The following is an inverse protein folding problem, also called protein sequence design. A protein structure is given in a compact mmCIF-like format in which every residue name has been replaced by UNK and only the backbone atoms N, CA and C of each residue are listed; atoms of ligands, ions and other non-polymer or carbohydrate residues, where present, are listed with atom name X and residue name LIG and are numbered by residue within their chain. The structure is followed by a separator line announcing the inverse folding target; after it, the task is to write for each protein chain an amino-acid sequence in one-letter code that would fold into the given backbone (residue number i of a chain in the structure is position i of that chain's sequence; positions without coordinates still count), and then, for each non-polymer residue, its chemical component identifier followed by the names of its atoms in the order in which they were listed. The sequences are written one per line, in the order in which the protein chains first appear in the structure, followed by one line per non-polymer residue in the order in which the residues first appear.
data_IF_357511009760
#
_entry.id   IF_357511009760
#
_cell.length_a   1.000
_cell.length_b   1.000
_cell.length_c   1.000
_cell.angle_alpha   90.00
_cell.angle_beta   90.00
_cell.angle_gamma   90.00
#
_symmetry.space_group_name_H-M   'P 1'
#
loop_
_entity.id
_entity.type
_entity.pdbx_description
1 polymer ?
#
# COMPACT_ATOMS: atom_id res chain seq x y z
N UNK A 1 8.34 2.33 -19.03
CA UNK A 1 8.03 2.56 -20.09
C UNK A 1 6.25 2.25 -20.38
N UNK A 2 5.60 3.56 -20.53
CA UNK A 2 3.97 3.68 -20.54
C UNK A 2 4.05 3.37 -22.51
N UNK A 3 3.59 2.05 -23.20
CA UNK A 3 3.42 2.30 -24.18
C UNK A 3 1.93 1.37 -24.30
N UNK A 4 0.81 2.05 -24.59
CA UNK A 4 -0.66 1.92 -25.16
C UNK A 4 -0.75 1.17 -22.90
N UNK A 5 -1.66 0.55 -23.01
CA UNK A 5 -2.18 -0.14 -21.26
C UNK A 5 -1.11 -1.03 -21.06
N UNK A 6 0.24 -1.28 -21.59
CA UNK A 6 1.09 -1.98 -20.68
C UNK A 6 2.18 -1.30 -19.78
N UNK A 7 2.28 -1.16 -18.12
CA UNK A 7 2.95 -0.81 -17.78
C UNK A 7 4.26 -1.71 -17.52
N UNK A 8 5.56 -1.37 -17.94
CA UNK A 8 6.64 -2.65 -17.52
C UNK A 8 7.12 -2.07 -15.94
N UNK A 9 6.89 -2.54 -14.67
CA UNK A 9 7.31 -2.32 -13.14
C UNK A 9 8.77 -3.55 -13.40
N UNK A 10 10.20 -2.63 -12.84
CA UNK A 10 11.23 -3.77 -12.73
C UNK A 10 11.12 -3.73 -10.96
N UNK A 11 11.11 -4.44 -10.69
CA UNK A 11 11.15 -4.40 -9.14
C UNK A 11 12.16 -4.88 -9.22
N UNK A 12 13.39 -4.54 -7.87
CA UNK A 12 14.69 -5.51 -7.66
C UNK A 12 14.31 -5.91 -6.34
N UNK A 13 14.35 -7.04 -5.77
CA UNK A 13 15.10 -7.23 -4.29
C UNK A 13 16.29 -7.46 -4.20
N UNK A 14 16.50 -6.90 -3.06
CA UNK A 14 18.34 -7.08 -2.61
C UNK A 14 17.75 -8.90 -1.89
N UNK A 15 18.64 -9.30 -1.92
CA UNK A 15 19.24 -10.70 -1.76
C UNK A 15 20.01 -10.89 -0.96
N UNK A 16 20.13 -12.31 -0.13
CA UNK A 16 20.99 -12.25 1.06
C UNK A 16 22.78 -12.03 1.11
N UNK A 17 22.97 -11.64 -0.45
CA UNK A 17 24.43 -11.77 -0.54
C UNK A 17 24.62 -10.38 -1.24
N UNK A 18 23.08 -9.46 -1.29
CA UNK A 18 23.74 -7.90 -2.17
C UNK A 18 23.54 -7.87 -3.50
N UNK A 19 23.22 -8.94 -3.82
CA UNK A 19 23.25 -8.67 -5.57
C UNK A 19 21.46 -8.83 -5.87
N UNK A 20 21.12 -7.91 -6.08
CA UNK A 20 19.80 -8.03 -6.47
C UNK A 20 19.21 -8.39 -7.43
N UNK A 21 18.15 -9.48 -7.38
CA UNK A 21 17.91 -10.02 -8.53
C UNK A 21 16.41 -9.45 -8.73
N UNK A 22 16.70 -8.71 -10.43
CA UNK A 22 16.14 -7.95 -10.88
C UNK A 22 15.16 -8.82 -11.88
N UNK A 23 13.56 -8.59 -11.55
CA UNK A 23 12.68 -9.50 -11.74
C UNK A 23 11.68 -8.67 -12.86
N UNK A 24 11.81 -8.90 -14.07
CA UNK A 24 11.11 -8.56 -15.19
C UNK A 24 9.66 -8.62 -14.62
N UNK A 25 8.26 -7.58 -14.41
CA UNK A 25 7.18 -8.29 -14.59
C UNK A 25 6.08 -7.68 -15.20
N UNK A 26 5.69 -8.28 -16.53
CA UNK A 26 4.90 -7.82 -17.73
C UNK A 26 3.35 -7.57 -16.97
N UNK A 27 3.11 -6.75 -16.90
CA UNK A 27 2.06 -6.76 -16.09
C UNK A 27 0.93 -6.00 -17.32
N UNK A 28 0.33 -7.06 -17.75
CA UNK A 28 -1.04 -6.44 -18.51
C UNK A 28 -2.03 -6.15 -17.30
N UNK A 29 -2.32 -4.70 -17.44
CA UNK A 29 -3.47 -4.08 -16.11
C UNK A 29 -4.24 -3.85 -17.37
N UNK A 30 -5.82 -4.64 -17.21
CA UNK A 30 -6.93 -4.26 -17.02
C UNK A 30 -7.72 -4.83 -15.98
N UNK A 31 -8.58 -4.13 -15.38
CA UNK A 31 -8.39 -2.70 -15.42
C UNK A 31 -7.11 -1.74 -14.56
N UNK A 32 -7.17 -0.24 -14.74
CA UNK A 32 -6.22 0.43 -14.60
C UNK A 32 -5.29 -0.01 -13.24
N UNK A 33 -4.05 -0.38 -12.87
CA UNK A 33 -3.95 -0.38 -11.68
C UNK A 33 -3.97 1.14 -10.48
N UNK A 34 -4.71 1.07 -10.06
CA UNK A 34 -5.13 2.42 -8.90
C UNK A 34 -4.02 2.24 -7.77
N UNK A 35 -3.08 1.27 -7.85
CA UNK A 35 -2.44 1.18 -6.58
C UNK A 35 -1.31 1.42 -6.38
N UNK A 36 -0.70 2.27 -7.07
CA UNK A 36 -0.10 3.37 -6.98
C UNK A 36 -0.79 4.87 -6.28
N UNK A 37 -0.47 5.78 -5.12
CA UNK A 37 -1.06 6.77 -4.52
C UNK A 37 -1.12 7.47 -5.24
N UNK A 38 -2.79 7.60 -6.29
CA UNK A 38 -3.04 8.57 -6.95
C UNK A 38 -2.16 10.06 -6.37
N UNK A 39 -1.37 10.47 -7.07
CA UNK A 39 -0.79 11.89 -6.74
C UNK A 39 -2.15 12.84 -5.70
N UNK A 40 -2.15 12.57 -4.81
CA UNK A 40 -3.28 13.16 -3.57
C UNK A 40 -3.56 14.28 -4.12
N UNK A 41 -5.01 14.16 -4.93
CA UNK A 41 -5.63 15.06 -5.84
C UNK A 41 -6.50 16.39 -4.93
N UNK A 42 -6.96 15.59 -3.84
CA UNK A 42 -7.67 16.74 -3.12
C UNK A 42 -6.63 17.22 -2.27
N UNK A 43 -6.67 18.53 -1.71
CA UNK A 43 -6.73 19.11 -0.01
C UNK A 43 -6.37 18.10 1.25
N UNK A 44 -7.91 17.60 0.85
CA UNK A 44 -8.28 16.95 2.01
C UNK A 44 -7.29 16.07 2.15
N UNK A 45 -7.28 15.12 1.17
CA UNK A 45 -6.09 14.06 1.41
C UNK A 45 -5.07 14.18 2.03
N UNK A 46 -4.27 15.30 1.72
CA UNK A 46 -3.06 15.64 1.86
C UNK A 46 -3.08 16.04 3.35
N UNK A 47 -4.18 16.63 4.12
CA UNK A 47 -3.97 16.69 5.13
C UNK A 47 -4.35 15.58 6.19
N UNK A 48 -4.96 14.60 5.72
CA UNK A 48 -5.15 13.07 6.28
C UNK A 48 -3.46 12.80 6.33
N UNK A 49 -2.83 12.83 5.33
CA UNK A 49 -1.37 12.07 5.35
C UNK A 49 -0.65 12.88 6.37
N UNK A 50 -0.69 13.94 6.08
CA UNK A 50 -0.01 15.23 6.79
C UNK A 50 -0.60 14.72 8.43
N UNK A 51 -1.58 14.01 8.71
CA UNK A 51 -1.16 13.73 10.71
C UNK A 51 -0.81 12.96 11.13
N UNK A 52 -1.07 11.78 10.01
CA UNK A 52 0.09 10.77 10.52
C UNK A 52 1.68 10.80 9.96
N UNK A 53 1.79 11.42 9.45
CA UNK A 53 3.61 11.67 8.51
C UNK A 53 3.75 12.73 9.24
N UNK A 54 4.90 12.81 9.43
CA UNK A 54 6.09 14.08 9.39
C UNK A 54 6.61 14.23 7.68
N UNK A 55 6.35 15.19 7.11
CA UNK A 55 7.58 15.38 5.61
C UNK A 55 8.50 15.89 5.95
N UNK A 56 9.89 15.36 5.23
CA UNK A 56 10.67 16.52 5.13
C UNK A 56 11.24 16.56 3.40
N UNK A 57 11.55 17.48 2.91
CA UNK A 57 12.82 17.76 1.90
C UNK A 57 14.06 16.92 2.23
N UNK A 58 14.70 16.11 1.40
CA UNK A 58 15.56 15.65 1.22
C UNK A 58 16.80 16.46 0.06
N UNK A 59 17.65 15.90 0.03
CA UNK A 59 18.92 16.17 -1.06
C UNK A 59 18.08 16.13 -2.62
N UNK A 60 18.19 16.81 -4.13
CA UNK A 60 17.99 16.57 -5.31
C UNK A 60 19.00 15.78 -5.42
N UNK A 61 18.47 14.57 -6.48
CA UNK A 61 19.11 13.87 -7.12
C UNK A 61 18.75 13.70 -8.51
N UNK A 62 19.81 12.49 -9.37
CA UNK A 62 19.04 12.36 -10.76
C UNK A 62 18.34 11.46 -10.74
N UNK A 63 17.69 10.96 -11.28
CA UNK A 63 16.79 9.83 -11.47
C UNK A 63 16.10 9.05 -12.64
N UNK A 64 16.37 8.62 -13.83
CA UNK A 64 16.06 8.13 -14.97
C UNK A 64 16.55 9.03 -15.95
N UNK A 65 17.75 9.97 -15.80
CA UNK A 65 17.93 11.53 -16.45
C UNK A 65 17.63 12.56 -16.32
N UNK A 66 16.71 12.45 -15.55
CA UNK A 66 15.73 13.94 -14.89
C UNK A 66 16.26 14.25 -12.92
N UNK A 67 16.42 15.74 -13.19
CA UNK A 67 16.80 16.17 -11.53
C UNK A 67 14.82 15.73 -10.88
N UNK A 68 15.59 15.03 -9.84
CA UNK A 68 14.33 14.86 -8.72
C UNK A 68 14.42 15.46 -7.65
N UNK A 69 13.80 16.26 -6.81
CA UNK A 69 13.72 16.45 -5.36
C UNK A 69 13.33 15.26 -4.32
N UNK A 70 13.71 15.18 -3.42
CA UNK A 70 13.34 13.68 -2.23
C UNK A 70 12.79 14.85 -1.26
N UNK A 71 11.15 13.56 -1.34
CA UNK A 71 10.78 14.01 -0.10
C UNK A 71 10.42 12.64 0.88
N UNK A 72 10.23 12.83 2.16
CA UNK A 72 10.64 11.76 2.97
C UNK A 72 8.95 11.88 4.16
N UNK A 73 8.28 10.86 3.98
CA UNK A 73 7.15 11.00 5.00
C UNK A 73 7.65 9.66 5.96
N UNK A 74 8.02 10.95 7.07
CA UNK A 74 7.82 9.38 8.49
C UNK A 74 6.79 9.32 9.34
N UNK A 75 6.51 8.16 9.62
CA UNK A 75 5.14 7.88 10.65
C UNK A 75 5.34 8.93 11.75
N UNK A 76 4.53 9.51 12.20
CA UNK A 76 4.01 9.85 13.84
C UNK A 76 4.28 8.70 14.61
N UNK A 77 3.64 7.69 14.61
CA UNK A 77 3.13 6.34 15.50
C UNK A 77 4.04 4.72 14.77
N UNK A 78 3.97 4.37 15.74
CA UNK A 78 4.33 2.95 15.21
C UNK A 78 3.57 1.66 14.12
N UNK A 79 2.32 2.54 13.93
CA UNK A 79 1.51 1.60 13.26
C UNK A 79 1.41 2.18 11.66
N UNK A 80 2.84 2.37 11.27
CA UNK A 80 3.14 2.68 9.81
C UNK A 80 4.34 2.24 9.26
N UNK A 81 4.94 2.45 8.14
CA UNK A 81 5.92 2.12 7.49
C UNK A 81 6.42 3.38 7.28
N UNK A 82 7.49 3.78 6.68
CA UNK A 82 8.19 5.16 6.41
C UNK A 82 8.19 5.41 4.74
N UNK A 83 8.25 6.28 4.23
CA UNK A 83 8.25 6.62 2.50
C UNK A 83 9.50 7.82 2.43
N UNK A 84 10.07 7.25 1.10
CA UNK A 84 10.25 8.00 0.54
C UNK A 84 10.66 8.28 -0.76
N UNK A 85 10.29 9.37 -1.02
CA UNK A 85 10.06 9.38 -2.86
C UNK A 85 11.00 10.03 -3.40
N UNK A 86 11.25 9.96 -4.57
CA UNK A 86 12.22 10.82 -5.18
C UNK A 86 11.17 11.54 -6.38
N UNK A 87 11.00 12.84 -6.34
CA UNK A 87 10.01 13.49 -7.38
C UNK A 87 10.35 14.07 -8.39
N UNK A 88 10.03 13.99 -9.62
CA UNK A 88 10.45 14.94 -10.72
C UNK A 88 10.40 16.51 -10.24
N UNK A 89 11.36 17.02 -10.98
CA UNK A 89 11.10 18.61 -10.45
C UNK A 89 10.55 19.32 -11.08
N UNK A 90 9.78 19.10 -12.39
CA UNK A 90 9.17 19.78 -13.27
C UNK A 90 7.85 18.84 -13.15
N UNK A 91 7.61 17.91 -13.03
CA UNK A 91 6.15 17.32 -13.28
C UNK A 91 5.47 16.98 -11.75
N UNK A 92 6.46 16.83 -10.82
CA UNK A 92 6.33 16.24 -9.14
C UNK A 92 5.34 14.66 -9.67
N UNK A 93 5.88 14.10 -10.45
CA UNK A 93 5.96 12.89 -10.96
C UNK A 93 6.94 11.66 -9.86
N UNK A 94 6.69 11.34 -9.12
CA UNK A 94 7.20 9.70 -8.20
C UNK A 94 7.55 9.48 -9.58
N UNK A 95 9.59 9.39 -9.41
CA UNK A 95 10.71 8.30 -10.61
C UNK A 95 11.32 7.33 -9.70
N UNK A 96 11.20 7.63 -8.36
CA UNK A 96 11.98 6.23 -7.40
C UNK A 96 10.70 6.35 -5.72
N UNK A 97 10.97 5.30 -5.16
CA UNK A 97 10.17 5.20 -4.15
C UNK A 97 11.08 3.95 -3.30
N UNK A 98 10.98 4.41 -1.69
CA UNK A 98 12.03 3.37 -0.96
C UNK A 98 10.38 3.35 0.03
N UNK A 99 10.37 2.30 0.63
CA UNK A 99 9.77 1.86 2.12
C UNK A 99 10.60 1.62 2.93
N UNK A 100 10.41 2.12 4.10
CA UNK A 100 11.34 1.57 4.84
C UNK A 100 10.62 0.94 6.40
N UNK A 101 11.00 -0.05 7.38
CA UNK A 101 10.38 -0.18 8.44
C UNK A 101 10.80 0.68 9.68
N UNK A 102 10.11 0.15 10.85
CA UNK A 102 10.65 1.20 12.08
C UNK A 102 11.18 1.28 11.95
N UNK A 103 12.24 0.31 11.98
CA UNK A 103 13.62 0.16 12.19
C UNK A 103 14.88 0.62 11.50
N UNK A 104 14.26 1.75 10.33
CA UNK A 104 14.71 2.46 8.96
C UNK A 104 15.56 1.74 7.89
N UNK A 105 15.07 0.20 8.58
CA UNK A 105 15.82 -0.25 6.93
C UNK A 105 14.75 -0.44 6.35
N UNK A 106 15.23 -0.12 4.58
CA UNK A 106 14.68 -0.35 3.45
C UNK A 106 14.41 -1.64 3.17
N UNK A 107 13.04 -1.84 3.32
CA UNK A 107 12.47 -3.15 2.90
C UNK A 107 12.13 -3.32 1.62
N UNK A 108 11.90 -2.14 0.83
CA UNK A 108 11.66 -2.38 -0.76
C UNK A 108 12.23 -0.87 -1.29
N UNK A 109 12.23 -1.26 -2.51
CA UNK A 109 13.11 0.25 -3.59
C UNK A 109 12.72 0.06 -4.86
N UNK A 110 11.76 1.07 -5.55
CA UNK A 110 11.60 1.23 -6.75
C UNK A 110 12.05 2.47 -7.54
N UNK A 111 12.63 2.26 -8.53
CA UNK A 111 13.32 3.34 -9.24
C UNK A 111 13.04 2.74 -10.92
N UNK A 112 12.43 4.31 -11.68
CA UNK A 112 12.49 4.20 -13.04
C UNK A 112 13.73 4.14 -13.71
N UNK A 113 14.35 2.92 -14.19
CA UNK A 113 15.83 2.88 -15.30
C UNK A 113 15.96 3.94 -16.40
N UNK A 114 14.27 4.37 -16.85
CA UNK A 114 14.37 4.70 -18.15
C UNK A 114 13.09 5.47 -18.12
N UNK A 115 12.61 7.22 -18.53
CA UNK A 115 11.12 7.85 -18.58
C UNK A 115 11.34 8.55 -19.82
N UNK A 116 10.12 8.84 -20.04
CA UNK A 116 10.01 9.55 -21.68
C UNK A 116 8.75 9.95 -21.55
N UNK A 117 8.67 11.42 -21.36
CA UNK A 117 7.25 12.22 -21.32
C UNK A 117 7.15 12.20 -22.95
N UNK A 118 6.17 12.44 -23.05
CA UNK A 118 5.49 12.89 -25.00
C UNK A 118 4.16 12.71 -25.35
N UNK A 119 3.58 13.68 -26.20
CA UNK A 119 2.42 13.63 -26.33
C UNK A 119 1.59 12.38 -26.75
N UNK A 120 0.82 11.66 -25.61
CA UNK A 120 0.63 10.37 -25.94
C UNK A 120 -0.95 10.80 -26.17
N UNK A 121 -1.16 11.03 -27.30
CA UNK A 121 -3.33 11.02 -28.55
C UNK A 121 -3.62 9.93 -27.27
N UNK A 122 -4.01 10.20 -26.72
CA UNK A 122 -5.46 9.71 -25.82
C UNK A 122 -6.66 9.69 -26.62
N UNK A 123 -6.79 8.45 -27.75
CA UNK A 123 -8.18 8.49 -28.16
C UNK A 123 -9.36 8.30 -27.25
N UNK A 124 -8.92 8.17 -26.16
CA UNK A 124 -10.06 7.69 -25.25
C UNK A 124 -9.63 8.75 -23.56
N UNK A 125 -10.09 10.16 -23.50
CA UNK A 125 -10.24 10.79 -22.23
C UNK A 125 -11.27 9.79 -21.18
N UNK A 126 -10.16 9.06 -20.31
CA UNK A 126 -10.52 8.71 -19.18
C UNK A 126 -11.72 9.58 -18.32
N UNK A 127 -12.88 9.39 -18.87
CA UNK A 127 -13.41 9.89 -17.35
C UNK A 127 -13.50 9.65 -16.32
N UNK A 128 -12.71 10.58 -15.09
CA UNK A 128 -12.75 9.69 -13.92
C UNK A 128 -13.86 9.77 -13.30
N UNK A 129 -14.60 9.10 -12.54
CA UNK A 129 -15.93 9.35 -11.87
C UNK A 129 -15.74 10.21 -10.95
N UNK A 130 -16.56 11.20 -10.42
CA UNK A 130 -16.31 12.35 -9.83
C UNK A 130 -16.37 11.49 -8.57
N UNK A 131 -15.45 10.45 -7.70
CA UNK A 131 -15.41 10.61 -6.82
C UNK A 131 -15.47 11.23 -5.61
N UNK A 132 -16.60 11.67 -5.30
CA UNK A 132 -16.52 12.60 -3.96
C UNK A 132 -15.99 11.99 -2.64
N UNK A 133 -14.80 12.23 -2.21
CA UNK A 133 -13.71 11.65 -1.38
C UNK A 133 -15.03 11.65 -0.08
N UNK A 134 -15.76 10.67 0.59
CA UNK A 134 -16.07 10.44 1.89
C UNK A 134 -15.14 9.95 2.60
N UNK A 135 -14.61 10.67 3.90
CA UNK A 135 -13.96 9.81 4.98
C UNK A 135 -14.96 8.37 5.05
N UNK A 136 -14.47 7.26 4.93
CA UNK A 136 -14.85 5.84 5.61
C UNK A 136 -15.05 5.96 6.93
N UNK A 137 -15.74 5.32 7.62
CA UNK A 137 -15.60 4.98 9.02
C UNK A 137 -14.26 4.59 9.38
N UNK A 138 -13.70 4.98 10.39
CA UNK A 138 -12.30 4.73 11.16
C UNK A 138 -12.48 3.32 11.49
N UNK A 139 -11.20 2.50 11.62
CA UNK A 139 -11.20 1.27 11.92
C UNK A 139 -10.35 0.96 13.06
N UNK A 140 -9.15 1.36 12.73
CA UNK A 140 -8.02 1.93 13.93
C UNK A 140 -7.59 3.10 13.63
N UNK A 141 -6.83 3.58 14.87
CA UNK A 141 -5.82 4.86 14.44
C UNK A 141 -5.47 5.19 13.28
N UNK A 142 -5.97 6.39 12.38
CA UNK A 142 -5.78 6.89 11.02
C UNK A 142 -6.12 5.76 9.96
N UNK A 143 -6.45 4.87 10.37
CA UNK A 143 -7.03 3.80 9.34
C UNK A 143 -8.33 3.81 8.79
N UNK A 144 -9.00 4.42 7.85
CA UNK A 144 -10.42 4.37 7.30
C UNK A 144 -11.08 3.24 6.37
N UNK A 145 -12.13 2.63 6.71
CA UNK A 145 -13.02 2.04 5.97
C UNK A 145 -13.19 2.61 4.37
N UNK A 146 -12.43 1.81 3.18
CA UNK A 146 -12.55 2.51 1.76
C UNK A 146 -13.56 1.73 1.38
N UNK A 147 -13.69 0.49 1.64
CA UNK A 147 -14.78 -0.47 0.63
C UNK A 147 -14.74 -2.33 1.55
N UNK A 148 -15.84 -2.19 1.32
CA UNK A 148 -16.30 -3.69 2.50
C UNK A 148 -17.04 -4.17 1.39
N UNK A 149 -17.29 -5.65 1.42
CA UNK A 149 -17.90 -6.62 0.49
C UNK A 149 -17.70 -7.95 1.88
N UNK A 150 -19.16 -8.00 2.91
CA UNK A 150 -19.33 -8.51 3.72
C UNK A 150 -19.90 -10.11 2.74
N UNK A 151 -20.12 -9.96 1.75
CA UNK A 151 -20.72 -11.51 1.57
C UNK A 151 -19.44 -12.26 1.13
N UNK A 152 -18.29 -11.86 0.91
CA UNK A 152 -17.38 -12.39 0.64
C UNK A 152 -16.48 -12.13 1.60
N UNK A 153 -16.49 -11.68 2.80
CA UNK A 153 -15.96 -11.62 3.81
C UNK A 153 -14.88 -10.02 3.37
N UNK A 154 -14.49 -9.48 2.42
CA UNK A 154 -13.61 -8.97 2.29
C UNK A 154 -13.29 -7.18 2.71
N UNK A 155 -12.62 -6.57 3.10
CA UNK A 155 -12.47 -5.13 3.60
C UNK A 155 -11.14 -4.60 3.41
N UNK A 156 -11.41 -3.34 2.71
CA UNK A 156 -10.12 -2.61 3.11
C UNK A 156 -9.86 -1.75 3.48
N UNK A 157 -8.96 -1.31 3.84
CA UNK A 157 -8.18 0.17 4.68
C UNK A 157 -7.19 0.50 4.02
N UNK A 158 -7.39 2.18 4.71
CA UNK A 158 -6.07 3.08 4.10
C UNK A 158 -6.41 4.03 5.13
N UNK A 159 -4.71 4.69 4.97
CA UNK A 159 -4.72 5.88 5.87
C UNK A 159 -4.46 6.86 4.82
N UNK A 160 -4.49 6.96 3.67
CA UNK A 160 -4.76 7.57 2.87
C UNK A 160 -3.08 7.52 2.23
N UNK A 161 -2.05 6.76 2.21
CA UNK A 161 -0.77 6.20 1.81
C UNK A 161 -0.68 4.64 1.80
N UNK A 162 -0.66 3.94 2.89
CA UNK A 162 -0.88 2.59 3.29
C UNK A 162 -2.58 2.56 2.88
N UNK A 163 -2.23 0.92 2.32
CA UNK A 163 -3.56 0.11 2.54
C UNK A 163 -3.23 -1.39 2.66
N UNK A 164 -4.37 -1.80 3.00
CA UNK A 164 -4.54 -3.16 3.94
C UNK A 164 -6.02 -3.70 3.34
N UNK A 165 -5.49 -4.83 2.71
CA UNK A 165 -6.96 -6.06 2.99
C UNK A 165 -7.20 -7.03 3.92
N UNK A 166 -8.59 -6.87 4.01
CA UNK A 166 -8.54 -7.90 4.94
C UNK A 166 -9.75 -8.76 4.76
N UNK A 167 -9.20 -10.17 5.05
CA UNK A 167 -10.26 -11.17 4.48
C UNK A 167 -10.56 -12.21 5.61
N UNK A 168 -12.05 -12.26 5.47
CA UNK A 168 -12.67 -13.13 6.93
C UNK A 168 -13.23 -14.28 5.90
N UNK A 169 -12.77 -15.54 6.23
CA UNK A 169 -13.18 -16.92 5.70
C UNK A 169 -13.51 -17.96 6.97
N UNK A 170 -14.17 -18.84 6.61
CA UNK A 170 -14.56 -20.07 7.59
C UNK A 170 -13.16 -20.98 7.73
N UNK A 171 -12.35 -21.34 8.67
CA UNK A 171 -11.65 -21.70 8.63
C UNK A 171 -11.49 -23.58 8.56
N UNK A 172 -10.62 -24.41 8.30
CA UNK A 172 -10.76 -25.12 7.22
C UNK A 172 -11.26 -26.15 8.37
N UNK A 173 -12.15 -27.30 8.41
CA UNK A 173 -11.98 -28.32 9.80
C UNK A 173 -10.04 -29.02 9.62
N UNK A 174 -9.77 -29.28 11.22
CA UNK A 174 -9.14 -29.67 11.66
C UNK A 174 -7.71 -28.72 11.45
N UNK A 175 -8.18 -27.64 11.01
CA UNK A 175 -7.03 -26.71 10.80
C UNK A 175 -6.46 -26.18 12.30
N UNK A 176 -5.53 -26.34 13.06
CA UNK A 176 -5.25 -25.70 14.26
C UNK A 176 -5.27 -24.01 14.38
N UNK A 177 -6.07 -23.38 15.20
CA UNK A 177 -6.07 -21.87 15.41
C UNK A 177 -4.54 -21.34 15.71
N UNK A 178 -4.32 -20.10 15.17
CA UNK A 178 -2.82 -19.83 15.02
C UNK A 178 -2.77 -18.69 15.01
N UNK A 179 -1.65 -18.22 15.01
CA UNK A 179 -1.66 -16.31 14.06
C UNK A 179 0.15 -16.97 14.02
N UNK A 180 0.38 -16.37 12.68
CA UNK A 180 1.46 -16.21 11.89
C UNK A 180 1.74 -14.98 11.22
N UNK A 181 3.25 -14.86 10.78
CA UNK A 181 3.11 -12.96 9.68
C UNK A 181 4.24 -13.86 9.10
N UNK A 182 4.33 -13.33 7.46
CA UNK A 182 5.05 -13.80 6.46
C UNK A 182 5.20 -12.00 6.00
N UNK A 183 6.61 -11.81 5.88
CA UNK A 183 7.00 -10.44 5.24
C UNK A 183 7.57 -10.59 4.13
N UNK A 184 7.39 -9.55 3.14
CA UNK A 184 7.99 -10.16 1.62
C UNK A 184 8.36 -8.79 1.31
N UNK A 185 9.59 -8.13 1.02
CA UNK A 185 9.68 -6.64 0.91
C UNK A 185 9.06 -5.59 2.08
N UNK A 186 8.52 -4.80 1.53
CA UNK A 186 7.37 -4.54 2.19
C UNK A 186 5.92 -4.84 2.47
N UNK A 187 5.52 -6.21 1.95
CA UNK A 187 4.02 -6.35 2.20
C UNK A 187 4.16 -7.61 3.17
N UNK A 188 3.10 -6.87 4.08
CA UNK A 188 3.40 -8.37 5.18
C UNK A 188 1.29 -9.04 4.94
N UNK A 189 1.80 -10.44 5.33
CA UNK A 189 0.55 -11.37 5.32
C UNK A 189 0.75 -11.40 6.80
N UNK A 190 -0.20 -11.19 7.15
CA UNK A 190 -0.42 -11.81 8.71
C UNK A 190 -1.94 -12.70 8.70
N UNK A 191 -1.82 -13.66 9.37
CA UNK A 191 -3.15 -14.60 9.45
C UNK A 191 -3.09 -15.03 10.86
N UNK A 192 -4.62 -15.09 11.39
CA UNK A 192 -5.13 -15.62 12.53
C UNK A 192 -6.25 -16.22 12.90
N UNK A 193 -6.59 -17.66 12.80
CA UNK A 193 -7.60 -17.68 13.52
C UNK A 193 -8.07 -17.61 14.82
N UNK A 194 -9.18 -17.01 14.49
CA UNK A 194 -10.33 -17.19 15.64
C UNK A 194 -11.92 -17.93 16.17
N UNK A 195 -11.99 -18.53 17.11
CA UNK A 195 -13.08 -19.21 17.37
C UNK A 195 -14.10 -18.15 17.92
N UNK A 196 -15.59 -18.10 17.33
CA UNK A 196 -16.98 -17.58 17.44
C UNK A 196 -17.63 -17.85 17.68
N UNK A 197 -18.61 -17.37 18.30
CA UNK A 197 -19.96 -18.10 18.45
C UNK A 197 -20.71 -18.59 17.12
N UNK A 198 -21.10 -18.37 15.64
CA UNK A 198 -20.99 -18.96 14.56
C UNK A 198 -19.87 -19.99 13.91
N UNK A 199 -18.70 -20.14 14.84
CA UNK A 199 -17.60 -21.43 13.93
C UNK A 199 -16.31 -20.42 14.06
N UNK A 200 -15.64 -21.42 13.33
CA UNK A 200 -14.36 -20.65 13.65
C UNK A 200 -13.50 -20.29 12.15
N UNK A 201 -13.12 -19.00 12.25
CA UNK A 201 -12.77 -18.06 11.05
C UNK A 201 -11.26 -18.03 11.32
N UNK A 202 -10.83 -17.84 9.86
CA UNK A 202 -9.48 -17.30 9.49
C UNK A 202 -9.68 -15.86 9.18
N UNK A 203 -9.04 -15.04 9.79
CA UNK A 203 -8.86 -13.73 9.64
C UNK A 203 -7.32 -13.53 8.99
N UNK A 204 -7.29 -12.93 7.41
CA UNK A 204 -6.47 -12.71 6.75
C UNK A 204 -5.94 -11.13 6.78
N UNK A 205 -4.89 -10.57 6.76
CA UNK A 205 -4.51 -9.19 6.84
C UNK A 205 -3.43 -8.97 5.70
N UNK A 206 -3.38 -8.23 4.58
CA UNK A 206 -2.45 -8.29 3.51
C UNK A 206 -2.13 -6.57 3.29
N UNK A 207 -1.03 -6.04 3.44
CA UNK A 207 -0.62 -4.44 3.08
C UNK A 207 0.77 -4.47 3.27
N UNK A 208 1.24 -3.07 2.88
CA UNK A 208 2.23 -2.60 3.49
C UNK A 208 2.14 -1.97 4.46
N UNK A 209 2.14 -2.65 5.78
CA UNK A 209 1.74 -2.17 7.03
C UNK A 209 2.86 -3.17 8.16
N UNK A 210 3.13 -2.41 9.39
CA UNK A 210 3.77 -3.03 10.26
C UNK A 210 3.12 -4.40 10.93
N UNK A 211 3.47 -5.17 11.62
CA UNK A 211 2.98 -6.52 12.08
C UNK A 211 1.43 -5.99 13.13
N UNK A 212 2.34 -5.25 13.98
CA UNK A 212 1.25 -4.23 15.03
C UNK A 212 0.16 -4.06 14.68
N UNK A 213 -0.27 -3.24 13.26
CA UNK A 213 -1.42 -2.62 12.57
C UNK A 213 -1.90 -3.81 11.97
N UNK A 214 -1.15 -4.61 11.75
CA UNK A 214 -2.41 -6.21 10.99
C UNK A 214 -3.06 -7.15 12.12
N UNK A 215 -2.36 -7.12 13.42
CA UNK A 215 -2.74 -7.35 14.53
C UNK A 215 -4.08 -6.92 15.08
N UNK A 216 -3.88 -4.82 14.89
CA UNK A 216 -4.95 -4.55 15.51
C UNK A 216 -6.14 -4.59 14.80
N UNK A 217 -5.85 -4.82 12.92
CA UNK A 217 -7.24 -4.69 12.16
C UNK A 217 -7.60 -6.14 12.35
N UNK A 218 -6.88 -7.21 12.35
CA UNK A 218 -7.64 -8.44 12.68
C UNK A 218 -8.14 -8.46 14.24
N UNK A 219 -8.07 -7.75 14.92
CA UNK A 219 -9.00 -7.80 16.54
C UNK A 219 -9.79 -6.84 15.95
N UNK A 220 -9.95 -5.42 15.36
CA UNK A 220 -11.16 -4.74 15.00
C UNK A 220 -12.21 -5.79 14.19
N UNK A 221 -11.78 -7.15 13.73
CA UNK A 221 -12.93 -7.51 13.22
C UNK A 221 -13.64 -8.40 13.94
N UNK A 222 -15.15 -7.45 14.33
CA UNK A 222 -16.36 -7.99 15.19
C UNK A 222 -17.09 -8.99 14.22
N UNK A 223 -17.07 -10.49 15.07
CA UNK A 223 -17.96 -11.83 14.37
C UNK A 223 -19.09 -11.82 15.31
N UNK A 224 -20.20 -11.45 14.38
CA UNK A 224 -21.24 -11.65 15.34
C UNK A 224 -21.28 -12.75 16.23
N UNK A 225 -21.60 -12.41 17.19
CA UNK A 225 -21.88 -13.57 18.34
C UNK A 225 -20.76 -13.42 19.33
N UNK A 226 -19.61 -12.54 19.40
CA UNK A 226 -19.07 -12.28 20.21
C UNK A 226 -18.93 -11.29 21.39
N UNK A 227 -19.66 -11.40 22.51
CA UNK A 227 -19.81 -10.54 23.12
C UNK A 227 -18.65 -10.56 24.15
N UNK A 228 -18.18 -9.11 24.31
CA UNK A 228 -16.97 -8.62 25.34
C UNK A 228 -17.12 -9.23 26.76
#
# INVERSE_FOLDING_TARGET
ERAGNRQFITVSWPDAEGQGAMRRMNASVNPPIERWPSPVKSPERICDVLRMYSPALGAERVVAGRLTQQLSLRPKDPLRLAHRFDLDAETGMALAMATAGTDGQVLERFEYAHIQFGDIATETAFERPDETYSRGRAVIPGFFLMSEDPVNGVFVVSDGLATASIFVEPLLAGAPPGEGAVIEGATLTYTRGVTGGEGRLLISVLGEIPVVTARMLADAVRTPGVAD
#
